data_IF_480612296154
#
_entry.id   IF_480612296154
#
_cell.length_a   1.000
_cell.length_b   1.000
_cell.length_c   1.000
_cell.angle_alpha   90.00
_cell.angle_beta   90.00
_cell.angle_gamma   90.00
#
_symmetry.space_group_name_H-M   'P 1'
#
loop_
_entity.id
_entity.type
_entity.pdbx_description
1 polymer ?
#
# COMPACT_ATOMS: atom_id res chain seq x y z
N UNK A 1 -22.61 -25.96 19.88
CA UNK A 1 -22.24 -25.16 18.94
C UNK A 1 -21.09 -25.26 17.91
N UNK A 2 -21.53 -25.30 17.06
CA UNK A 2 -21.06 -25.54 16.09
C UNK A 2 -20.05 -24.25 15.50
N UNK A 3 -18.85 -24.64 15.29
CA UNK A 3 -17.47 -23.60 14.91
C UNK A 3 -17.10 -23.83 13.27
N UNK A 4 -17.45 -22.60 13.17
CA UNK A 4 -16.73 -22.69 11.46
C UNK A 4 -15.25 -22.72 11.22
N UNK A 5 -14.59 -23.11 10.28
CA UNK A 5 -13.98 -23.29 9.73
C UNK A 5 -12.61 -22.01 10.30
N UNK A 6 -13.24 -20.79 9.54
CA UNK A 6 -12.97 -19.55 9.66
C UNK A 6 -12.69 -19.36 11.31
N UNK A 7 -14.03 -19.68 12.09
CA UNK A 7 -13.48 -19.16 13.52
C UNK A 7 -12.17 -20.17 13.93
N UNK A 8 -12.11 -21.42 13.93
CA UNK A 8 -11.06 -22.34 14.40
C UNK A 8 -9.78 -21.99 13.88
N UNK A 9 -9.77 -21.22 12.29
CA UNK A 9 -8.68 -20.55 11.95
C UNK A 9 -8.23 -19.27 12.75
N UNK A 10 -8.94 -18.45 13.02
CA UNK A 10 -8.68 -17.21 13.91
C UNK A 10 -8.32 -17.20 15.35
N UNK A 11 -8.99 -18.53 15.45
CA UNK A 11 -8.36 -18.85 16.96
C UNK A 11 -6.76 -19.08 16.74
N UNK A 12 -6.48 -20.08 16.39
CA UNK A 12 -5.06 -20.98 15.67
C UNK A 12 -4.10 -19.57 15.74
N UNK A 13 -4.71 -18.98 14.93
CA UNK A 13 -3.91 -17.00 14.55
C UNK A 13 -3.53 -16.68 16.10
N UNK A 14 -4.59 -16.33 17.03
CA UNK A 14 -4.86 -16.00 18.13
C UNK A 14 -4.18 -16.55 19.19
N UNK A 15 -4.11 -17.91 19.36
CA UNK A 15 -3.08 -18.56 20.08
C UNK A 15 -1.50 -18.58 19.58
N UNK A 16 -1.41 -17.51 18.55
CA UNK A 16 0.28 -18.09 17.87
C UNK A 16 0.36 -16.30 18.39
N UNK A 17 -0.17 -15.29 17.64
CA UNK A 17 -0.26 -14.30 18.65
C UNK A 17 -0.37 -14.30 20.32
N UNK A 18 -0.66 -14.93 20.87
CA UNK A 18 -0.62 -14.97 22.57
C UNK A 18 1.03 -15.74 22.58
N UNK A 19 1.16 -16.92 22.11
CA UNK A 19 2.83 -17.59 22.25
C UNK A 19 3.54 -16.35 22.06
N UNK A 20 3.38 -15.70 20.75
CA UNK A 20 4.68 -15.02 20.51
C UNK A 20 4.65 -13.45 21.30
N UNK A 21 3.75 -13.19 22.04
CA UNK A 21 3.76 -12.47 22.44
C UNK A 21 3.96 -12.48 24.64
N UNK A 22 4.13 -13.65 24.45
CA UNK A 22 4.51 -14.50 26.17
C UNK A 22 3.69 -14.35 26.85
N UNK A 23 2.62 -14.05 26.49
CA UNK A 23 0.84 -14.51 27.64
C UNK A 23 0.19 -15.58 27.32
N UNK A 24 0.22 -16.08 28.86
CA UNK A 24 0.06 -17.29 29.82
C UNK A 24 -1.45 -17.61 29.00
N UNK A 25 -2.40 -16.36 28.58
CA UNK A 25 -3.82 -17.03 28.08
C UNK A 25 -4.15 -16.09 26.75
N UNK A 26 -4.70 -16.88 25.77
CA UNK A 26 -5.09 -16.03 24.61
C UNK A 26 -6.85 -14.98 25.26
N UNK A 27 -6.14 -14.07 25.32
CA UNK A 27 -7.19 -12.29 25.75
C UNK A 27 -7.73 -11.90 24.70
N UNK A 28 -8.65 -11.20 24.42
CA UNK A 28 -9.94 -10.11 23.11
C UNK A 28 -8.76 -9.88 22.35
N UNK A 29 -7.86 -9.37 23.13
CA UNK A 29 -6.78 -8.46 21.68
C UNK A 29 -6.06 -9.52 20.69
N UNK A 30 -5.83 -10.55 21.24
CA UNK A 30 -5.30 -11.85 20.38
C UNK A 30 -6.17 -11.89 19.53
N UNK A 31 -7.13 -12.20 19.87
CA UNK A 31 -8.58 -12.36 18.54
C UNK A 31 -8.76 -11.29 17.48
N UNK A 32 -8.69 -10.05 18.08
CA UNK A 32 -8.53 -8.72 17.68
C UNK A 32 -7.80 -8.72 16.56
N UNK A 33 -6.40 -9.14 16.94
CA UNK A 33 -5.24 -9.28 16.10
C UNK A 33 -5.28 -10.46 14.85
N UNK A 34 -5.94 -11.52 15.59
CA UNK A 34 -5.94 -12.11 14.76
C UNK A 34 -7.20 -12.21 13.19
N UNK A 35 -7.96 -11.55 14.07
CA UNK A 35 -9.10 -10.82 13.29
C UNK A 35 -8.83 -9.70 11.78
N UNK A 36 -8.54 -9.28 12.32
CA UNK A 36 -7.44 -8.42 11.49
C UNK A 36 -6.01 -8.74 10.79
N UNK A 37 -6.18 -9.93 11.10
CA UNK A 37 -4.96 -10.38 10.20
C UNK A 37 -5.60 -11.10 9.45
N UNK A 38 -6.30 -12.04 9.73
CA UNK A 38 -7.77 -12.72 8.99
C UNK A 38 -8.14 -12.33 8.27
N UNK A 39 -8.77 -11.07 8.10
CA UNK A 39 -8.62 -10.01 7.02
C UNK A 39 -8.28 -9.82 5.96
N UNK A 40 -7.35 -9.96 6.25
CA UNK A 40 -5.47 -9.09 5.12
C UNK A 40 -5.16 -10.27 4.51
N UNK A 41 -5.33 -11.53 4.74
CA UNK A 41 -4.96 -12.53 3.96
C UNK A 41 -5.24 -12.55 2.81
N UNK A 42 -4.77 -12.49 1.69
CA UNK A 42 -4.64 -12.74 0.39
C UNK A 42 -4.45 -14.53 0.63
N UNK A 43 -5.29 -15.35 -0.78
CA UNK A 43 -4.70 -16.82 -0.57
C UNK A 43 -2.73 -17.15 -0.47
N UNK A 44 -2.31 -16.55 -0.99
CA UNK A 44 -0.67 -16.37 -0.37
C UNK A 44 0.10 -16.19 0.84
N UNK A 45 -0.98 -15.45 1.68
CA UNK A 45 -0.46 -15.44 3.45
C UNK A 45 -0.68 -16.39 3.87
N UNK A 46 -1.76 -17.48 3.65
CA UNK A 46 -1.84 -18.38 4.38
C UNK A 46 -0.91 -19.85 4.76
N UNK A 47 -0.14 -19.24 4.24
CA UNK A 47 1.18 -20.20 4.13
C UNK A 47 0.46 -21.37 3.78
N UNK A 48 -0.47 -21.67 2.65
CA UNK A 48 -1.14 -22.43 1.88
C UNK A 48 -1.47 -21.96 0.21
N UNK A 49 -1.02 -22.97 -0.55
CA UNK A 49 -1.11 -22.73 -1.84
C UNK A 49 -2.53 -21.93 -2.81
N UNK A 50 -2.45 -20.71 -3.50
CA UNK A 50 -3.28 -20.06 -3.96
C UNK A 50 -4.11 -21.32 -4.74
N UNK A 51 -5.23 -22.14 -4.48
CA UNK A 51 -5.55 -23.58 -4.71
C UNK A 51 -5.76 -24.77 -4.08
N UNK A 52 -5.77 -24.51 -2.61
CA UNK A 52 -5.88 -25.54 -1.33
C UNK A 52 -7.36 -25.49 -1.12
N UNK A 53 -8.16 -26.15 -1.10
CA UNK A 53 -9.38 -26.12 -0.91
C UNK A 53 -9.64 -25.55 0.91
N UNK A 54 -8.79 -25.81 1.52
CA UNK A 54 -9.07 -24.59 2.91
C UNK A 54 -9.09 -23.10 2.66
N UNK A 55 -8.44 -22.68 1.39
CA UNK A 55 -8.09 -21.50 1.25
C UNK A 55 -9.80 -20.71 0.73
N UNK A 56 -10.25 -21.79 0.06
CA UNK A 56 -11.88 -21.82 -0.83
C UNK A 56 -12.88 -21.66 0.10
N UNK A 57 -12.28 -22.79 0.98
CA UNK A 57 -13.67 -22.71 2.75
C UNK A 57 -13.29 -21.50 3.33
N UNK A 58 -12.12 -20.71 3.38
CA UNK A 58 -12.07 -19.70 4.46
C UNK A 58 -12.63 -18.61 3.97
N UNK A 59 -12.31 -18.35 2.51
CA UNK A 59 -12.30 -16.86 1.81
C UNK A 59 -14.05 -16.21 2.02
N UNK A 60 -15.01 -17.33 1.68
CA UNK A 60 -16.51 -16.04 2.10
C UNK A 60 -16.24 -15.69 3.33
N UNK A 61 -15.47 -16.07 4.67
CA UNK A 61 -15.75 -15.78 6.09
C UNK A 61 -14.85 -14.53 5.92
N UNK A 62 -13.76 -14.38 5.82
CA UNK A 62 -12.72 -13.47 5.54
C UNK A 62 -13.23 -12.64 5.36
N UNK A 63 -13.71 -12.33 3.61
CA UNK A 63 -14.17 -11.57 2.81
C UNK A 63 -15.27 -10.69 4.04
N UNK A 64 -16.09 -11.70 4.85
CA UNK A 64 -17.37 -10.56 5.48
C UNK A 64 -16.73 -10.12 6.77
N UNK A 65 -15.20 -11.08 6.99
CA UNK A 65 -14.88 -9.90 8.09
C UNK A 65 -13.91 -8.48 7.65
N UNK A 66 -13.39 -8.67 6.68
CA UNK A 66 -12.48 -7.54 5.64
C UNK A 66 -14.09 -6.22 5.50
N UNK A 67 -15.27 -6.81 5.25
CA UNK A 67 -16.26 -5.69 5.22
C UNK A 67 -16.80 -5.34 6.25
N UNK A 68 -17.23 -5.94 7.08
CA UNK A 68 -17.46 -5.28 7.90
C UNK A 68 -16.03 -4.34 8.78
N UNK A 69 -14.99 -3.94 8.39
CA UNK A 69 -13.49 -3.58 8.54
C UNK A 69 -13.76 -2.11 7.98
N UNK A 70 -14.05 -2.74 6.57
CA UNK A 70 -14.17 -1.76 5.49
C UNK A 70 -15.41 -0.51 5.53
N UNK A 71 -16.10 -1.17 5.95
CA UNK A 71 -17.63 -0.32 5.97
C UNK A 71 -17.15 0.83 7.40
N UNK A 72 -16.61 0.33 8.41
CA UNK A 72 -16.07 1.49 9.22
C UNK A 72 -14.43 2.07 9.23
N UNK A 73 -13.94 1.93 8.12
CA UNK A 73 -12.99 2.78 7.79
C UNK A 73 -11.50 2.06 8.54
N UNK A 74 -11.45 0.63 9.18
CA UNK A 74 -10.49 0.76 10.12
C UNK A 74 -9.14 -0.17 9.16
N UNK A 75 -8.30 0.98 9.53
CA UNK A 75 -6.64 0.02 8.77
C UNK A 75 -6.13 -0.95 9.25
N UNK A 76 -6.24 -1.71 9.19
CA UNK A 76 -6.17 -3.21 9.68
C UNK A 76 -4.79 -3.38 10.24
N UNK A 77 -3.40 -2.93 9.18
CA UNK A 77 -2.47 -3.36 9.71
C UNK A 77 -1.65 -2.31 10.56
N UNK A 78 -2.63 -1.18 10.58
CA UNK A 78 -1.88 0.01 11.74
C UNK A 78 -2.03 -0.24 13.13
N UNK A 79 -3.49 -0.85 12.99
CA UNK A 79 -4.01 -0.60 14.17
C UNK A 79 -3.73 -2.14 15.01
N UNK A 80 -3.21 -3.39 14.05
CA UNK A 80 -2.72 -4.60 14.53
C UNK A 80 -1.44 -4.06 15.10
N UNK A 81 -0.53 -3.78 14.42
CA UNK A 81 0.84 -3.25 15.31
C UNK A 81 0.94 -2.19 15.90
N UNK A 82 0.02 -1.34 16.37
CA UNK A 82 0.16 -0.59 17.24
C UNK A 82 -0.64 -1.44 18.45
N UNK A 83 -1.55 -2.42 18.56
CA UNK A 83 -1.83 -3.23 19.40
C UNK A 83 -0.77 -3.59 19.58
N UNK A 84 -0.48 -4.52 19.11
CA UNK A 84 0.85 -5.36 19.54
C UNK A 84 2.08 -4.36 20.60
N UNK A 85 1.93 -3.55 20.22
CA UNK A 85 3.10 -2.36 20.96
C UNK A 85 2.27 -2.01 22.41
N UNK A 86 1.25 -1.47 22.02
CA UNK A 86 0.84 -1.35 23.48
C UNK A 86 0.32 -2.89 24.43
N UNK A 87 0.41 -3.69 23.62
CA UNK A 87 0.09 -4.96 25.01
C UNK A 87 1.60 -5.12 24.92
N UNK A 88 2.61 -4.60 24.12
CA UNK A 88 4.20 -5.54 24.53
C UNK A 88 4.27 -6.68 24.75
N UNK A 89 5.54 -7.16 25.18
CA UNK A 89 5.55 -8.70 25.67
C UNK A 89 5.52 -9.00 27.35
N UNK A 90 4.82 -10.20 27.23
CA UNK A 90 4.71 -10.51 28.58
C UNK A 90 5.72 -11.62 29.08
N UNK A 91 5.68 -12.00 30.36
CA UNK A 91 7.25 -12.91 30.58
C UNK A 91 6.82 -14.26 30.69
N UNK A 92 5.40 -15.00 30.56
CA UNK A 92 5.40 -16.31 29.99
C UNK A 92 5.66 -17.23 29.04
N UNK A 93 6.27 -18.26 30.02
CA UNK A 93 6.68 -19.13 29.03
C UNK A 93 6.26 -20.63 28.56
N UNK A 94 5.41 -20.65 27.38
CA UNK A 94 4.48 -21.91 27.01
C UNK A 94 5.93 -23.31 26.75
N UNK A 95 4.87 -24.49 27.66
CA UNK A 95 5.22 -25.61 28.04
C UNK A 95 4.63 -26.49 27.10
N UNK A 96 4.45 -26.25 26.14
CA UNK A 96 3.51 -27.24 25.20
C UNK A 96 2.50 -26.17 24.20
N UNK A 97 2.19 -26.54 23.25
CA UNK A 97 1.31 -25.44 21.81
C UNK A 97 0.03 -25.43 22.46
N UNK A 98 -0.64 -25.66 23.11
CA UNK A 98 -2.12 -25.94 24.12
C UNK A 98 -1.76 -24.65 25.15
N UNK A 99 -2.35 -23.41 24.41
CA UNK A 99 -2.66 -22.05 24.61
C UNK A 99 -4.29 -22.03 25.19
N UNK A 100 -4.66 -21.90 26.43
CA UNK A 100 -5.91 -21.77 27.12
C UNK A 100 -6.58 -19.98 26.48
N UNK A 101 -8.04 -20.14 26.63
CA UNK A 101 -8.60 -18.56 26.61
C UNK A 101 -8.64 -18.62 27.82
N UNK A 102 -8.72 -16.80 28.07
CA UNK A 102 -8.99 -16.49 28.94
C UNK A 102 -10.48 -16.36 29.91
N UNK A 103 -11.18 -15.93 30.73
CA UNK A 103 -12.08 -15.34 31.02
C UNK A 103 -12.86 -14.68 30.31
N UNK A 104 -12.07 -13.56 30.00
CA UNK A 104 -12.53 -12.37 29.08
C UNK A 104 -12.78 -13.22 27.46
N UNK A 105 -12.21 -13.71 27.66
CA UNK A 105 -12.42 -14.24 26.06
C UNK A 105 -13.40 -15.80 26.07
N UNK A 106 -13.56 -16.39 26.87
CA UNK A 106 -14.69 -17.45 27.14
C UNK A 106 -16.04 -16.55 26.89
N UNK A 107 -16.20 -15.13 27.85
CA UNK A 107 -17.04 -14.63 27.63
C UNK A 107 -17.35 -13.37 26.27
N UNK A 108 -16.15 -13.04 25.76
CA UNK A 108 -16.26 -12.83 23.94
C UNK A 108 -17.01 -13.97 23.11
N UNK A 109 -16.83 -15.93 23.12
CA UNK A 109 -17.36 -16.51 22.25
C UNK A 109 -19.06 -16.69 23.00
N UNK A 110 -19.17 -16.15 24.30
CA UNK A 110 -20.34 -16.49 24.79
C UNK A 110 -21.30 -15.63 24.52
N UNK A 111 -21.00 -14.31 23.89
CA UNK A 111 -21.57 -13.31 23.26
C UNK A 111 -21.51 -13.47 21.93
N UNK A 112 -20.63 -13.89 21.43
CA UNK A 112 -20.96 -14.13 19.72
C UNK A 112 -21.37 -15.40 19.57
N UNK A 113 -21.82 -16.39 19.95
CA UNK A 113 -23.35 -17.08 20.06
C UNK A 113 -24.36 -16.94 20.09
N UNK A 114 -24.10 -15.38 21.09
CA UNK A 114 -25.67 -15.43 20.96
C UNK A 114 -26.24 -14.56 19.75
N UNK A 115 -25.30 -13.95 19.25
CA UNK A 115 -25.09 -12.83 17.81
C UNK A 115 -25.30 -14.20 16.32
N UNK A 116 -24.77 -15.02 16.84
CA UNK A 116 -24.74 -16.28 15.73
C UNK A 116 -26.37 -16.90 16.09
N UNK A 117 -26.75 -16.83 17.22
CA UNK A 117 -28.17 -17.71 17.32
C UNK A 117 -29.19 -17.23 16.42
N UNK A 118 -29.05 -15.43 16.24
CA UNK A 118 -29.78 -14.41 15.74
C UNK A 118 -29.63 -15.22 14.02
N UNK A 119 -28.56 -15.06 13.79
CA UNK A 119 -28.41 -16.09 11.80
C UNK A 119 -28.85 -17.25 12.01
N UNK A 120 -27.57 -18.58 11.39
CA UNK A 120 -27.67 -19.65 10.83
C UNK A 120 -27.52 -20.54 12.03
N UNK A 121 -27.22 -20.17 13.04
CA UNK A 121 -26.42 -20.95 14.74
C UNK A 121 -25.22 -21.86 14.75
N UNK A 122 -24.21 -20.55 13.57
CA UNK A 122 -23.49 -21.66 13.05
C UNK A 122 -22.48 -20.19 13.73
N UNK A 123 -21.29 -20.54 14.72
CA UNK A 123 -20.28 -19.28 15.64
C UNK A 123 -19.08 -18.89 13.91
N UNK A 124 -19.16 -18.04 13.26
CA UNK A 124 -18.33 -17.65 12.32
C UNK A 124 -17.60 -16.05 13.04
N UNK A 125 -16.46 -16.31 11.85
CA UNK A 125 -15.43 -15.52 12.44
C UNK A 125 -16.13 -13.74 12.69
N UNK A 126 -16.94 -13.18 11.83
CA UNK A 126 -17.48 -11.97 12.05
C UNK A 126 -18.41 -11.68 13.47
N UNK A 127 -18.82 -12.88 13.78
CA UNK A 127 -19.78 -12.65 14.95
C UNK A 127 -18.60 -12.41 16.35
N UNK A 128 -17.56 -12.31 16.26
CA UNK A 128 -16.56 -12.31 17.21
C UNK A 128 -15.72 -10.84 17.22
N UNK A 129 -16.07 -10.28 15.69
CA UNK A 129 -15.34 -9.11 15.63
C UNK A 129 -16.57 -7.99 16.21
N UNK A 130 -18.12 -8.28 15.42
CA UNK A 130 -18.65 -7.74 16.09
C UNK A 130 -18.97 -7.48 17.29
N UNK A 131 -19.06 -8.26 18.34
CA UNK A 131 -18.47 -8.32 19.50
C UNK A 131 -17.83 -6.97 20.07
N UNK A 132 -16.61 -7.44 19.38
CA UNK A 132 -15.71 -7.08 20.09
C UNK A 132 -15.45 -5.75 19.84
N UNK A 133 -15.94 -5.03 18.59
CA UNK A 133 -16.09 -3.56 17.92
C UNK A 133 -17.31 -2.75 18.99
N UNK A 134 -18.03 -4.02 19.35
CA UNK A 134 -19.26 -3.32 20.10
C UNK A 134 -18.75 -3.04 21.76
N UNK A 135 -17.91 -3.76 21.82
CA UNK A 135 -17.50 -3.43 23.46
C UNK A 135 -15.73 -3.81 23.38
N UNK A 136 -14.96 -2.97 23.09
CA UNK A 136 -13.55 -3.01 22.92
C UNK A 136 -12.69 -2.99 24.47
N UNK A 137 -11.73 -3.81 24.16
CA UNK A 137 -10.99 -3.55 25.51
C UNK A 137 -10.38 -2.36 25.33
N UNK A 138 -9.90 -1.66 26.47
CA UNK A 138 -9.35 -0.67 27.17
C UNK A 138 -7.65 -0.33 25.85
N UNK A 139 -7.22 -1.15 25.91
CA UNK A 139 -6.00 -1.14 24.50
C UNK A 139 -6.67 -1.20 23.30
N UNK A 140 -7.80 -1.87 22.83
CA UNK A 140 -8.13 -1.69 21.33
C UNK A 140 -8.75 0.00 21.28
N UNK A 141 -9.42 0.43 22.07
CA UNK A 141 -10.20 1.40 22.10
C UNK A 141 -9.45 2.75 21.96
N UNK A 142 -8.13 2.41 23.05
CA UNK A 142 -6.92 3.62 22.82
C UNK A 142 -6.15 3.32 21.25
N UNK A 143 -6.10 2.43 20.70
CA UNK A 143 -5.14 2.34 19.54
C UNK A 143 -6.57 2.54 18.66
N UNK A 144 -7.50 2.37 18.81
CA UNK A 144 -8.20 3.11 17.33
C UNK A 144 -9.16 4.19 17.26
N UNK A 145 -8.57 4.65 18.56
CA UNK A 145 -8.61 6.08 18.99
C UNK A 145 -7.60 6.59 18.13
N UNK A 146 -6.24 6.16 18.49
CA UNK A 146 -5.47 6.78 17.90
C UNK A 146 -4.84 7.01 16.63
N UNK A 147 -5.58 5.62 16.21
CA UNK A 147 -5.42 5.83 14.55
C UNK A 147 -6.56 5.68 14.07
N UNK A 148 -6.98 6.06 14.48
CA UNK A 148 -8.22 6.96 13.68
C UNK A 148 -9.38 6.23 12.76
N UNK A 149 -10.61 6.26 12.48
CA UNK A 149 -11.00 5.74 11.38
C UNK A 149 -10.60 6.42 10.11
N UNK A 150 -10.31 5.79 9.10
CA UNK A 150 -9.30 6.17 7.58
C UNK A 150 -10.76 7.62 7.21
N UNK A 151 -10.19 8.63 6.84
CA UNK A 151 -10.98 9.36 5.58
C UNK A 151 -9.56 8.92 4.83
N UNK A 152 -10.70 8.05 4.01
CA UNK A 152 -10.51 7.95 2.66
C UNK A 152 -8.71 7.13 2.25
N UNK A 153 -8.47 7.31 0.93
CA UNK A 153 -7.52 5.67 1.41
C UNK A 153 -5.84 6.02 1.11
N UNK A 154 -4.92 5.23 1.44
CA UNK A 154 -3.65 5.42 1.74
C UNK A 154 -3.02 6.67 2.67
N UNK A 155 -2.71 6.34 3.86
CA UNK A 155 -1.83 6.75 4.96
C UNK A 155 -0.72 6.39 4.35
N UNK A 156 -0.33 7.35 3.94
CA UNK A 156 1.69 7.52 3.43
C UNK A 156 1.69 8.44 4.29
N UNK A 157 1.89 8.64 5.50
CA UNK A 157 2.07 10.05 6.98
C UNK A 157 3.65 10.04 6.73
N UNK A 158 4.40 9.85 6.14
CA UNK A 158 6.04 10.00 5.64
C UNK A 158 5.69 10.97 4.33
N UNK A 159 5.42 10.46 2.94
CA UNK A 159 4.60 10.82 1.86
C UNK A 159 4.22 11.93 1.92
N UNK A 160 3.02 11.68 2.12
CA UNK A 160 1.62 13.27 2.56
C UNK A 160 2.15 14.23 2.70
N UNK A 161 3.39 14.89 3.58
CA UNK A 161 3.65 16.05 3.24
C UNK A 161 4.22 16.32 2.13
N UNK A 162 4.93 15.58 1.03
CA UNK A 162 5.64 15.92 -0.30
C UNK A 162 4.68 15.29 -0.98
N UNK A 163 3.65 14.71 -0.86
CA UNK A 163 2.78 13.99 -2.00
C UNK A 163 1.80 14.87 -2.56
N UNK A 164 1.32 14.78 -3.88
CA UNK A 164 0.36 15.51 -4.54
C UNK A 164 -0.78 14.76 -5.44
N UNK A 165 -2.01 14.49 -4.83
CA UNK A 165 -2.39 13.55 -5.73
C UNK A 165 -2.44 13.93 -7.09
N UNK A 166 -2.28 12.91 -8.38
CA UNK A 166 -2.47 13.44 -9.39
C UNK A 166 -4.00 13.49 -10.08
N UNK A 167 -4.81 11.96 -9.16
CA UNK A 167 -6.26 12.28 -9.95
C UNK A 167 -7.28 13.43 -9.66
N UNK A 168 -6.67 14.33 -8.85
CA UNK A 168 -7.37 15.25 -8.30
C UNK A 168 -7.39 16.65 -9.44
N UNK A 169 -5.91 16.49 -9.98
CA UNK A 169 -5.67 18.11 -10.97
C UNK A 169 -6.63 17.65 -11.88
N UNK A 170 -7.40 17.06 -12.50
CA UNK A 170 -8.68 16.46 -13.34
C UNK A 170 -10.07 17.02 -12.97
N UNK A 171 -10.59 17.43 -11.47
CA UNK A 171 -11.69 17.53 -11.56
C UNK A 171 -11.94 18.92 -12.21
N UNK A 172 -13.35 18.79 -12.90
CA UNK A 172 -14.15 19.55 -13.60
C UNK A 172 -14.03 20.35 -14.76
N UNK A 173 -13.55 20.49 -16.02
CA UNK A 173 -14.13 21.21 -17.43
C UNK A 173 -13.06 21.31 -18.02
N UNK A 174 -11.85 21.13 -18.20
CA UNK A 174 -10.90 21.47 -19.24
C UNK A 174 -9.82 21.04 -19.78
N UNK A 175 -9.53 21.01 -21.11
CA UNK A 175 -9.76 20.03 -22.01
C UNK A 175 -8.76 18.45 -22.40
N UNK A 176 -9.32 18.59 -23.58
CA UNK A 176 -9.40 16.85 -24.32
C UNK A 176 -7.77 17.11 -24.88
N UNK A 177 -7.13 16.24 -24.92
CA UNK A 177 -5.64 15.65 -24.65
C UNK A 177 -5.57 16.41 -26.94
N UNK A 178 -4.71 17.13 -27.44
CA UNK A 178 -4.75 16.92 -28.37
C UNK A 178 -4.50 15.75 -29.32
N UNK A 179 -4.59 15.69 -30.47
CA UNK A 179 -4.46 13.88 -30.62
C UNK A 179 -3.53 13.70 -30.75
N UNK A 180 -2.30 14.23 -31.32
CA UNK A 180 -1.15 13.96 -31.44
C UNK A 180 -0.61 13.43 -30.35
N UNK A 181 -0.76 13.67 -29.17
CA UNK A 181 -0.07 13.67 -27.56
C UNK A 181 -1.17 12.47 -27.44
N UNK A 182 -2.19 11.47 -27.88
CA UNK A 182 -2.96 10.71 -27.30
C UNK A 182 -2.33 9.18 -27.24
N UNK A 183 -1.26 8.79 -28.67
CA UNK A 183 -0.49 7.94 -28.43
C UNK A 183 0.80 7.73 -27.64
N UNK A 184 1.24 8.79 -26.79
CA UNK A 184 2.16 9.41 -25.73
C UNK A 184 1.66 8.74 -24.14
N UNK A 185 0.30 9.60 -24.04
CA UNK A 185 -0.41 8.79 -23.25
C UNK A 185 -0.79 7.76 -23.35
N UNK A 186 -1.19 6.37 -24.17
CA UNK A 186 -1.68 5.79 -24.28
C UNK A 186 -0.20 4.50 -23.94
N UNK A 187 0.65 4.79 -24.69
CA UNK A 187 2.05 4.27 -24.41
C UNK A 187 2.62 4.55 -22.25
N UNK A 188 2.42 5.74 -21.79
CA UNK A 188 2.27 5.98 -20.76
C UNK A 188 1.27 5.04 -19.77
N UNK A 189 0.19 5.06 -20.41
CA UNK A 189 -0.97 4.22 -19.35
C UNK A 189 -0.82 3.03 -19.62
N UNK A 190 0.34 2.29 -20.80
CA UNK A 190 -0.09 0.96 -20.27
C UNK A 190 1.28 0.55 -19.87
N UNK A 191 2.25 1.42 -19.88
CA UNK A 191 3.68 1.40 -18.66
C UNK A 191 2.80 1.41 -17.34
N UNK A 192 2.16 1.87 -16.92
CA UNK A 192 1.43 1.87 -15.65
C UNK A 192 1.08 0.88 -15.33
N UNK A 193 -0.25 0.30 -15.84
CA UNK A 193 -0.59 -0.67 -16.05
C UNK A 193 0.08 -2.18 -15.70
N UNK A 194 0.51 -2.23 -16.47
CA UNK A 194 2.01 -3.33 -16.75
C UNK A 194 2.35 -4.05 -15.57
N UNK A 195 2.11 -5.47 -15.18
CA UNK A 195 2.41 -5.82 -14.18
C UNK A 195 3.92 -6.22 -13.66
N UNK A 196 5.09 -5.65 -14.46
CA UNK A 196 6.32 -5.39 -14.30
C UNK A 196 6.46 -4.39 -13.37
N UNK A 197 7.30 -4.88 -12.39
CA UNK A 197 7.70 -3.88 -10.94
C UNK A 197 8.64 -2.56 -12.05
N UNK A 198 9.31 -3.42 -12.86
CA UNK A 198 10.88 -2.21 -13.49
C UNK A 198 10.09 -0.66 -13.39
N UNK A 199 10.61 0.17 -12.19
CA UNK A 199 10.29 1.85 -12.83
C UNK A 199 10.51 2.22 -14.22
N UNK A 200 9.87 3.23 -14.58
CA UNK A 200 9.48 3.50 -15.50
C UNK A 200 10.45 5.46 -15.71
N UNK A 201 11.25 5.45 -16.99
CA UNK A 201 11.97 6.70 -16.77
C UNK A 201 11.38 7.54 -18.30
N UNK A 202 10.69 8.44 -18.39
CA UNK A 202 10.04 9.12 -19.09
C UNK A 202 11.35 10.37 -19.63
N UNK A 203 11.98 10.13 -21.07
CA UNK A 203 12.87 10.91 -21.39
C UNK A 203 12.50 12.05 -22.06
N UNK A 204 11.88 13.23 -21.74
CA UNK A 204 11.32 14.30 -22.48
C UNK A 204 11.96 15.50 -23.48
N UNK A 205 11.73 15.09 -24.36
CA UNK A 205 11.99 16.55 -24.90
C UNK A 205 11.85 17.51 -24.77
N UNK A 206 12.66 18.56 -25.29
CA UNK A 206 12.28 20.26 -24.22
C UNK A 206 10.59 21.11 -24.82
N UNK A 207 10.45 21.23 -23.70
CA UNK A 207 9.31 22.29 -24.27
C UNK A 207 8.07 21.27 -23.98
N UNK A 208 7.93 20.40 -23.45
CA UNK A 208 6.96 19.25 -23.39
C UNK A 208 6.41 19.46 -21.86
N UNK A 209 5.18 19.74 -22.31
CA UNK A 209 4.24 19.86 -20.91
C UNK A 209 3.94 18.96 -19.82
N UNK A 210 4.42 18.52 -19.11
CA UNK A 210 4.24 16.73 -18.72
C UNK A 210 3.31 16.62 -17.91
N UNK A 211 3.41 17.80 -16.84
CA UNK A 211 1.77 17.51 -15.72
C UNK A 211 0.29 17.50 -16.76
N UNK A 212 0.14 18.04 -18.33
CA UNK A 212 -1.37 17.65 -18.19
C UNK A 212 -0.97 15.86 -18.61
N UNK A 213 0.36 15.94 -19.62
CA UNK A 213 -0.07 14.46 -20.04
C UNK A 213 0.00 13.31 -18.89
N UNK A 214 0.74 13.61 -17.75
CA UNK A 214 0.28 12.54 -16.30
C UNK A 214 -1.08 12.33 -15.61
N UNK A 215 -1.22 13.81 -15.70
CA UNK A 215 -2.80 14.00 -15.14
C UNK A 215 -3.60 13.44 -16.23
N UNK A 216 -3.91 12.73 -17.50
CA UNK A 216 -4.40 11.85 -18.16
C UNK A 216 -4.19 10.39 -17.83
N UNK A 217 -2.94 10.00 -17.59
CA UNK A 217 -2.73 8.79 -17.42
C UNK A 217 -3.58 8.33 -15.61
N UNK A 218 -2.65 9.15 -14.70
CA UNK A 218 -3.48 9.41 -13.71
C UNK A 218 -5.01 9.06 -13.70
N UNK A 219 -5.87 9.78 -14.43
CA UNK A 219 -7.40 9.66 -14.47
C UNK A 219 -7.69 8.59 -15.09
N UNK A 220 -6.66 7.84 -16.26
CA UNK A 220 -7.04 6.20 -17.19
C UNK A 220 -6.62 5.26 -16.11
N UNK A 221 -5.91 5.62 -15.03
CA UNK A 221 -5.70 4.29 -14.18
C UNK A 221 -6.68 4.50 -12.79
N UNK A 222 -6.94 5.71 -12.75
CA UNK A 222 -7.36 5.76 -11.11
C UNK A 222 -8.13 5.03 -10.28
N UNK A 223 -8.61 4.12 -11.14
CA UNK A 223 -9.60 1.90 -10.66
C UNK A 223 -8.89 1.64 -10.12
N UNK A 224 -7.25 1.39 -10.70
CA UNK A 224 -6.51 0.35 -10.58
C UNK A 224 -5.41 0.92 -9.73
N UNK A 225 -4.87 2.26 -9.95
CA UNK A 225 -3.57 2.81 -9.20
C UNK A 225 -3.79 4.18 -8.97
N UNK A 226 -3.20 4.47 -8.13
CA UNK A 226 -2.86 5.88 -7.52
C UNK A 226 -1.70 6.80 -7.96
N UNK A 227 -1.85 7.70 -8.54
CA UNK A 227 -0.68 8.26 -8.83
C UNK A 227 0.08 9.22 -7.85
N UNK A 228 0.73 9.62 -7.06
CA UNK A 228 0.85 10.73 -6.34
C UNK A 228 2.17 11.26 -7.10
N UNK A 229 2.37 12.51 -6.99
CA UNK A 229 3.24 13.09 -7.56
C UNK A 229 4.56 13.76 -6.40
N UNK A 230 5.54 13.24 -6.01
CA UNK A 230 6.18 13.42 -4.89
C UNK A 230 7.32 15.20 -5.28
N UNK A 231 7.21 16.00 -4.31
CA UNK A 231 7.33 17.20 -4.72
C UNK A 231 9.67 16.80 -3.82
N UNK A 232 10.17 16.32 -4.75
CA UNK A 232 11.75 15.79 -4.32
C UNK A 232 12.47 16.77 -3.78
N UNK A 233 12.40 18.05 -4.55
CA UNK A 233 12.60 19.26 -4.63
C UNK A 233 12.79 19.93 -2.82
N UNK A 234 11.64 19.84 -2.45
CA UNK A 234 11.08 20.00 -0.73
C UNK A 234 11.84 18.51 0.18
N UNK A 235 11.61 17.70 -0.18
CA UNK A 235 12.37 16.70 0.02
C UNK A 235 14.24 16.95 0.04
N UNK A 236 14.79 17.72 -0.44
CA UNK A 236 16.08 17.82 -0.54
C UNK A 236 16.59 19.49 0.11
N UNK A 237 15.25 20.14 -0.27
CA UNK A 237 15.23 21.56 0.86
C UNK A 237 15.08 21.08 2.76
N UNK A 238 14.24 19.98 3.11
CA UNK A 238 14.40 20.01 4.27
C UNK A 238 15.24 18.90 4.82
N UNK A 239 16.17 17.80 3.67
CA UNK A 239 16.81 17.05 4.34
C UNK A 239 18.41 18.47 4.36
N UNK A 240 18.37 18.74 5.93
CA UNK A 240 19.55 19.45 6.71
C UNK A 240 21.09 19.04 5.80
N UNK A 241 21.28 18.25 5.57
CA UNK A 241 22.54 17.44 5.31
C UNK A 241 22.46 16.81 3.99
N UNK A 242 23.45 17.07 2.84
CA UNK A 242 23.50 16.04 1.74
C UNK A 242 23.54 14.69 1.87
N UNK A 243 24.02 14.02 3.14
CA UNK A 243 23.66 12.46 3.33
C UNK A 243 22.30 12.15 3.88
N UNK A 244 21.80 13.14 4.27
CA UNK A 244 19.92 12.40 4.71
C UNK A 244 18.71 12.51 3.77
N UNK A 245 19.48 13.17 2.52
CA UNK A 245 18.43 13.39 1.64
C UNK A 245 18.28 11.59 0.86
N UNK A 246 18.83 10.93 0.48
CA UNK A 246 18.82 10.08 0.58
C UNK A 246 18.29 9.00 0.83
N UNK A 247 18.86 8.94 2.43
CA UNK A 247 17.88 8.67 3.75
C UNK A 247 16.48 8.86 3.41
N UNK A 248 16.24 9.98 3.56
CA UNK A 248 15.19 10.12 3.63
C UNK A 248 13.86 10.14 2.38
N UNK A 249 14.57 9.73 1.27
CA UNK A 249 13.98 9.29 -0.06
C UNK A 249 13.89 7.52 0.31
N UNK A 250 15.45 6.96 0.52
CA UNK A 250 14.69 5.58 1.03
C UNK A 250 13.76 5.21 2.07
N UNK A 251 13.16 6.05 2.91
CA UNK A 251 11.79 6.08 4.28
C UNK A 251 11.13 6.10 3.15
N UNK A 252 10.57 7.16 2.43
CA UNK A 252 9.42 7.76 1.10
C UNK A 252 9.27 6.53 0.71
N UNK A 253 10.22 6.02 0.11
CA UNK A 253 9.82 4.93 -0.95
C UNK A 253 9.87 3.37 -0.37
N UNK A 254 10.41 3.62 0.63
CA UNK A 254 9.61 2.34 1.73
C UNK A 254 8.41 2.35 2.24
N UNK A 255 7.90 2.98 2.60
CA UNK A 255 6.49 3.61 2.82
C UNK A 255 5.51 3.23 1.70
N UNK A 256 5.93 4.17 0.74
CA UNK A 256 4.97 3.36 -0.47
C UNK A 256 5.35 2.24 -0.80
N UNK A 257 6.32 1.27 -0.74
CA UNK A 257 6.33 0.40 -1.47
C UNK A 257 5.25 -1.00 -0.59
N UNK A 258 5.05 -0.49 0.48
CA UNK A 258 4.11 -1.23 1.35
C UNK A 258 2.57 -0.86 1.06
N UNK A 259 2.22 0.15 -0.16
CA UNK A 259 1.12 0.47 -0.76
C UNK A 259 1.02 -0.13 -2.31
N UNK A 260 0.66 -1.42 -2.70
CA UNK A 260 0.05 -2.30 -3.81
C UNK A 260 -0.09 -1.49 -5.01
N UNK A 261 -1.00 -0.38 -4.79
CA UNK A 261 -1.60 0.38 -5.57
C UNK A 261 -1.11 1.78 -5.84
N UNK A 262 -0.36 1.99 -5.37
CA UNK A 262 0.54 3.30 -5.45
C UNK A 262 1.40 3.35 -6.81
N UNK A 263 1.25 4.47 -7.90
CA UNK A 263 2.50 4.75 -8.37
C UNK A 263 3.21 6.27 -7.76
N UNK A 264 4.48 5.95 -7.77
CA UNK A 264 5.21 7.57 -7.46
C UNK A 264 5.64 8.22 -8.56
N UNK A 265 5.63 9.83 -8.52
CA UNK A 265 5.91 10.27 -9.94
C UNK A 265 6.92 11.47 -9.21
N UNK A 266 8.15 11.31 -10.08
CA UNK A 266 9.12 12.14 -9.75
C UNK A 266 9.10 13.34 -11.49
N UNK A 267 9.27 14.34 -11.42
CA UNK A 267 9.39 15.26 -12.55
C UNK A 267 10.55 16.45 -12.20
N UNK A 268 11.80 15.84 -12.72
CA UNK A 268 12.60 16.38 -12.73
C UNK A 268 13.78 17.50 -14.08
N UNK A 269 12.50 17.32 -14.50
CA UNK A 269 12.92 17.88 -16.23
C UNK A 269 12.81 19.46 -16.43
N UNK A 270 12.93 20.05 -15.37
CA UNK A 270 13.01 21.40 -15.35
C UNK A 270 14.50 22.01 -14.68
N UNK A 271 14.57 20.46 -13.41
CA UNK A 271 15.92 21.39 -13.02
C UNK A 271 16.99 21.49 -13.44
N UNK A 272 17.56 20.60 -14.19
CA UNK A 272 18.86 20.56 -15.04
C UNK A 272 19.25 19.20 -13.98
N UNK A 273 21.16 19.27 -14.76
CA UNK A 273 21.92 18.13 -14.97
C UNK A 273 22.02 17.77 -13.25
N UNK A 274 22.42 18.23 -12.55
CA UNK A 274 23.01 18.00 -11.13
C UNK A 274 21.99 18.02 -10.07
N UNK A 275 20.99 18.59 -10.06
CA UNK A 275 19.87 18.03 -9.48
C UNK A 275 19.20 16.66 -9.35
N UNK A 276 19.12 16.43 -10.65
CA UNK A 276 18.59 15.34 -11.55
C UNK A 276 19.59 14.14 -11.71
N UNK A 277 20.54 14.85 -11.10
CA UNK A 277 21.61 13.20 -11.05
C UNK A 277 21.76 12.75 -9.35
N UNK A 278 21.56 13.45 -8.70
CA UNK A 278 21.26 13.61 -7.43
C UNK A 278 19.99 12.54 -7.14
N UNK A 279 18.86 13.19 -7.65
CA UNK A 279 17.95 12.08 -7.38
C UNK A 279 17.78 10.83 -8.27
N UNK A 280 19.01 10.50 -9.13
CA UNK A 280 18.87 9.37 -9.47
C UNK A 280 19.67 8.33 -8.83
N UNK A 281 20.70 9.26 -8.27
CA UNK A 281 21.85 8.48 -7.32
C UNK A 281 20.99 8.00 -5.90
N UNK A 282 19.81 8.56 -5.21
CA UNK A 282 19.37 8.61 -4.59
C UNK A 282 18.43 7.22 -4.60
N UNK A 283 17.82 7.27 -5.84
CA UNK A 283 16.84 6.60 -6.25
C UNK A 283 17.76 5.08 -6.55
N UNK A 284 18.75 4.78 -7.27
CA UNK A 284 19.55 3.56 -7.03
C UNK A 284 19.92 3.19 -6.17
N UNK A 285 19.97 3.36 -4.62
CA UNK A 285 20.17 3.29 -3.62
C UNK A 285 18.90 2.32 -3.03
N UNK A 286 17.85 3.01 -3.24
CA UNK A 286 16.99 2.33 -2.62
C UNK A 286 16.08 1.24 -3.46
N UNK A 287 16.39 1.54 -5.03
CA UNK A 287 15.88 0.55 -6.26
C UNK A 287 16.32 -1.29 -6.12
N UNK A 288 17.17 -1.26 -5.28
CA UNK A 288 17.71 -2.47 -4.42
C UNK A 288 16.84 -3.28 -3.38
N UNK A 289 15.95 -2.73 -3.16
CA UNK A 289 15.23 -2.85 -0.97
C UNK A 289 13.79 -3.48 -1.97
N UNK A 290 13.02 -3.69 -3.00
CA UNK A 290 11.80 -3.76 -2.85
C UNK A 290 11.42 -2.49 -2.91
N UNK A 291 11.12 -2.46 -4.47
CA UNK A 291 10.82 -0.60 -4.91
C UNK A 291 9.10 -1.01 -5.01
N UNK A 292 8.36 0.78 -4.43
CA UNK A 292 6.86 0.93 -5.27
C UNK A 292 7.18 1.58 -7.10
N UNK A 293 5.92 0.95 -7.36
CA UNK A 293 5.97 1.76 -8.99
C UNK A 293 6.59 3.01 -8.89
N UNK A 294 7.54 3.15 -9.63
CA UNK A 294 8.10 4.51 -10.22
C UNK A 294 8.04 5.04 -11.77
N UNK A 295 7.82 6.06 -11.86
CA UNK A 295 7.38 6.71 -12.87
C UNK A 295 8.78 8.30 -12.64
N UNK A 296 9.76 7.88 -13.40
CA UNK A 296 10.52 9.74 -13.07
C UNK A 296 10.74 9.90 -14.45
N UNK A 297 10.98 11.54 -14.55
CA UNK A 297 10.77 12.35 -15.43
C UNK A 297 12.05 13.09 -15.49
N UNK A 298 12.81 12.79 -16.81
CA UNK A 298 14.25 13.92 -17.07
C UNK A 298 13.82 14.52 -18.12
N UNK A 299 15.17 15.46 -18.81
CA UNK A 299 15.29 16.15 -19.92
C UNK A 299 16.33 15.06 -21.03
N UNK A 300 15.66 15.24 -22.39
CA UNK A 300 16.80 14.35 -23.05
C UNK A 300 18.34 14.97 -22.91
N UNK A 301 18.88 15.96 -22.08
CA UNK A 301 19.71 16.41 -22.49
C UNK A 301 20.62 15.52 -20.60
N UNK A 302 19.94 15.54 -19.77
CA UNK A 302 19.93 14.81 -18.46
C UNK A 302 20.23 13.63 -18.77
N UNK A 303 19.27 12.91 -19.72
CA UNK A 303 19.45 11.54 -20.18
C UNK A 303 21.38 11.21 -20.90
N UNK A 304 21.74 12.13 -21.72
CA UNK A 304 22.39 12.23 -22.47
C UNK A 304 24.01 12.66 -21.44
N UNK A 305 23.88 13.18 -20.72
CA UNK A 305 24.84 14.06 -19.99
C UNK A 305 25.15 12.79 -18.53
N UNK A 306 24.31 12.45 -18.14
CA UNK A 306 24.28 11.40 -16.78
C UNK A 306 23.71 9.78 -17.27
N UNK A 307 22.97 9.22 -17.74
CA UNK A 307 22.33 8.31 -17.72
C UNK A 307 22.92 7.21 -18.75
N UNK A 308 22.95 7.91 -20.21
CA UNK A 308 23.62 6.79 -20.97
C UNK A 308 25.18 6.77 -20.65
N UNK A 309 26.03 7.71 -20.46
CA UNK A 309 27.39 7.23 -20.22
C UNK A 309 27.58 6.55 -18.90
N UNK A 310 26.77 6.26 -18.07
CA UNK A 310 26.93 5.52 -16.96
C UNK A 310 26.61 4.23 -17.01
N UNK A 311 26.98 2.91 -17.12
CA UNK A 311 26.36 1.59 -17.10
C UNK A 311 25.67 1.13 -16.26
N UNK A 312 25.47 1.78 -14.79
CA UNK A 312 25.08 1.56 -13.48
C UNK A 312 23.45 1.43 -14.20
N UNK A 313 22.91 2.19 -15.12
CA UNK A 313 21.58 2.84 -15.30
C UNK A 313 21.69 1.75 -16.29
N UNK A 314 22.24 0.25 -16.63
CA UNK A 314 21.34 -0.27 -17.84
C UNK A 314 20.85 -1.33 -17.17
N UNK A 315 19.99 -1.36 -17.65
CA UNK A 315 18.53 -2.18 -17.00
C UNK A 315 17.57 -1.69 -16.03
N UNK A 316 17.81 -0.69 -15.62
CA UNK A 316 17.66 -0.03 -14.53
C UNK A 316 16.20 0.36 -14.23
N UNK A 317 16.05 0.82 -15.70
CA UNK A 317 14.59 1.82 -15.97
C UNK A 317 14.25 0.95 -17.48
N UNK A 318 12.54 0.90 -17.47
CA UNK A 318 11.93 1.18 -18.58
C UNK A 318 11.61 2.28 -19.13
N UNK A 319 12.27 2.51 -20.61
CA UNK A 319 12.03 3.58 -21.73
C UNK A 319 11.41 3.87 -22.27
N UNK A 320 10.64 5.33 -22.08
CA UNK A 320 9.29 5.80 -22.79
C UNK A 320 10.19 7.42 -23.20
N UNK A 321 10.61 7.24 -24.37
CA UNK A 321 10.73 8.75 -25.23
C UNK A 321 9.42 9.67 -25.44
N UNK A 322 9.36 10.84 -24.62
CA UNK A 322 8.56 11.41 -24.88
C UNK A 322 9.03 13.05 -25.87
N UNK A 323 8.21 12.68 -27.81
CA UNK A 323 9.22 13.74 -28.41
C UNK A 323 7.79 14.60 -28.25
N UNK A 324 8.82 15.94 -28.50
CA UNK A 324 8.09 16.87 -29.07
C UNK A 324 7.60 16.94 -30.54
N UNK A 325 6.04 16.76 -30.63
CA UNK A 325 5.31 16.69 -31.85
C UNK A 325 4.98 17.84 -31.73
N UNK A 326 5.92 18.23 -33.26
CA UNK A 326 5.51 19.51 -34.00
C UNK A 326 3.78 19.08 -34.66
N UNK A 327 2.85 20.19 -34.86
CA UNK A 327 1.93 20.03 -36.08
C UNK A 327 2.42 20.08 -37.67
N UNK A 328 2.68 18.56 -38.08
CA UNK A 328 3.63 18.19 -39.46
C UNK A 328 4.40 17.31 -39.25
N UNK A 329 4.65 16.76 -38.36
CA UNK A 329 5.21 14.93 -37.93
C UNK A 329 4.78 14.26 -37.65
N UNK A 330 3.31 14.18 -37.95
CA UNK A 330 2.57 12.80 -38.07
C UNK A 330 2.08 12.45 -39.62
N UNK A 331 2.43 11.36 -40.33
CA UNK A 331 2.32 11.44 -41.58
C UNK A 331 0.58 11.04 -41.51
N UNK A 332 0.33 11.75 -42.49
CA UNK A 332 -1.26 11.62 -42.85
C UNK A 332 -2.01 10.28 -42.93
N UNK A 333 -1.01 8.96 -43.09
CA UNK A 333 -1.18 7.69 -43.46
C UNK A 333 -0.29 6.94 -41.99
N UNK A 334 -1.77 6.56 -41.11
CA UNK A 334 -1.52 4.92 -40.53
C UNK A 334 -3.32 5.08 -40.18
#
# INVERSE_FOLDING_TARGET
MDISPGTEFVWRLAASEAIATRRENIEPDHFFCALLKFSEVGAKELGVAAGHPLAQTLKPEGDRVRAALEERSLPTTRIRRQLRRALGRGGYQHKGDVVHRSTASRLLFSRAARVALKDKGVLEAHHLLEVLLEEPTAAMAQVMKDVGPRAGPAETPFLSPYAQDLSALRQAGKPTIPEIRKSQVQVMTEAVRSPDPTPILLVCAPGIQLAPLVGHVAQAVKDQKRLLKIDHARVLRDAKEEGMFSTQMAELLTEAAGAENLVLFMDSTEQGAKPSANLLSALGTALTSGTPRLLVAISAEVYRDVVEPDPTWDGAFRMVWLHSLTEGDVPDEL
#
